data_IF_161908978394
#
_entry.id   IF_161908978394
#
_cell.length_a   1.000
_cell.length_b   1.000
_cell.length_c   1.000
_cell.angle_alpha   90.00
_cell.angle_beta   90.00
_cell.angle_gamma   90.00
#
_symmetry.space_group_name_H-M   'P 1'
#
loop_
_entity.id
_entity.type
_entity.pdbx_description
1 polymer ?
#
# COMPACT_ATOMS: atom_id res chain seq x y z
N UNK A 1 -22.21 3.61 -5.15
CA UNK A 1 -21.19 2.31 -5.38
C UNK A 1 -20.01 2.78 -5.56
N UNK A 2 -19.00 2.76 -4.57
CA UNK A 2 -17.22 3.09 -4.75
C UNK A 2 -16.42 2.18 -5.11
N UNK A 3 -16.20 2.34 -6.25
CA UNK A 3 -14.79 1.46 -7.04
C UNK A 3 -13.72 2.08 -6.66
N UNK A 4 -12.80 1.05 -6.35
CA UNK A 4 -11.32 1.17 -6.28
C UNK A 4 -10.81 0.96 -7.52
N UNK A 5 -10.09 2.32 -7.80
CA UNK A 5 -9.41 2.61 -8.84
C UNK A 5 -8.14 2.09 -8.76
N UNK A 6 -7.12 2.67 -7.76
CA UNK A 6 -5.68 1.90 -7.25
C UNK A 6 -5.52 0.85 -7.40
N UNK A 7 -4.26 0.17 -7.15
CA UNK A 7 -3.40 -0.77 -7.06
C UNK A 7 -3.97 -1.34 -5.29
N UNK A 8 -3.42 -0.44 -4.43
CA UNK A 8 -3.14 -0.11 -3.51
C UNK A 8 -3.80 1.27 -2.41
N UNK A 9 -4.16 0.69 -1.18
CA UNK A 9 -4.49 1.71 -0.16
C UNK A 9 -4.25 1.33 0.98
N UNK A 10 -3.83 2.84 1.75
CA UNK A 10 -3.73 2.86 3.31
C UNK A 10 -5.33 2.39 3.76
N UNK A 11 -5.45 1.41 4.78
CA UNK A 11 -6.32 1.07 4.84
C UNK A 11 -6.87 1.82 6.50
N UNK A 12 -6.86 3.34 6.13
CA UNK A 12 -7.98 3.91 6.94
C UNK A 12 -9.39 3.59 6.97
N UNK A 13 -10.22 4.68 8.08
CA UNK A 13 -11.08 3.64 8.62
C UNK A 13 -12.30 4.02 7.31
N UNK A 14 -12.21 4.56 6.24
CA UNK A 14 -12.89 4.97 5.04
C UNK A 14 -12.79 3.96 4.41
N UNK A 15 -11.57 3.05 3.97
CA UNK A 15 -11.12 1.90 3.58
C UNK A 15 -11.67 1.26 4.24
N UNK A 16 -11.68 0.78 5.28
CA UNK A 16 -11.58 -0.24 6.50
C UNK A 16 -13.57 -0.93 5.94
N UNK A 17 -14.23 0.41 6.04
CA UNK A 17 -15.58 0.42 5.89
C UNK A 17 -16.23 -0.11 3.76
N UNK A 18 -15.55 0.56 4.10
CA UNK A 18 -15.35 -0.21 2.18
C UNK A 18 -15.35 -1.82 2.31
N UNK A 19 -14.49 -2.11 3.09
CA UNK A 19 -14.10 -3.30 3.00
C UNK A 19 -15.25 -4.46 3.55
N UNK A 20 -15.58 -4.14 4.90
CA UNK A 20 -16.85 -4.54 5.42
C UNK A 20 -18.00 -4.54 4.73
N UNK A 21 -18.19 -3.57 4.02
CA UNK A 21 -19.60 -2.99 2.96
C UNK A 21 -19.31 -4.26 1.22
N UNK A 22 -18.40 -4.12 1.41
CA UNK A 22 -18.33 -4.17 -0.66
C UNK A 22 -17.47 -5.40 -0.55
N UNK A 23 -16.66 -6.03 0.37
CA UNK A 23 -15.47 -7.28 0.29
C UNK A 23 -16.39 -8.67 1.24
N UNK A 24 -16.18 -9.76 0.81
CA UNK A 24 -16.15 -10.97 1.46
C UNK A 24 -14.86 -11.70 2.05
N UNK A 25 -14.62 -11.84 3.16
CA UNK A 25 -13.29 -12.81 3.72
C UNK A 25 -13.08 -13.79 3.15
N UNK A 26 -11.98 -14.76 2.03
CA UNK A 26 -11.92 -15.84 2.18
C UNK A 26 -11.15 -16.06 2.73
N UNK A 27 -10.17 -15.79 3.46
CA UNK A 27 -8.84 -16.04 4.05
C UNK A 27 -8.33 -15.41 4.54
N UNK A 28 -7.30 -16.35 5.95
CA UNK A 28 -6.65 -15.86 6.78
C UNK A 28 -5.46 -16.21 7.24
N UNK A 29 -4.88 -15.74 6.50
CA UNK A 29 -2.90 -16.33 6.78
C UNK A 29 -1.99 -15.74 6.78
N UNK A 30 -0.77 -15.66 7.63
CA UNK A 30 0.39 -15.26 7.86
C UNK A 30 0.50 -13.82 7.84
N UNK A 31 -0.40 -13.40 9.02
CA UNK A 31 -0.58 -11.52 9.35
C UNK A 31 -1.05 -11.12 8.39
N UNK A 32 -1.70 -11.65 7.26
CA UNK A 32 -2.80 -11.21 6.26
C UNK A 32 -4.14 -11.60 6.02
N UNK A 33 -5.24 -11.22 5.35
CA UNK A 33 -6.69 -11.40 5.16
C UNK A 33 -6.49 -11.00 3.79
N UNK A 34 -7.21 -12.25 3.07
CA UNK A 34 -7.76 -11.99 1.80
C UNK A 34 -9.17 -11.83 1.62
N UNK A 35 -9.29 -10.85 0.55
CA UNK A 35 -10.89 -10.96 0.41
C UNK A 35 -10.99 -10.94 -1.10
N UNK A 36 -12.29 -10.93 -0.97
CA UNK A 36 -12.52 -10.71 -2.75
C UNK A 36 -13.80 -9.48 -2.89
N UNK A 37 -13.74 -9.44 -3.72
CA UNK A 37 -14.64 -8.26 -4.31
C UNK A 37 -15.66 -8.89 -4.53
N UNK A 38 -17.04 -8.27 -3.90
CA UNK A 38 -18.46 -8.59 -4.43
C UNK A 38 -19.02 -8.14 -5.71
N UNK A 39 -18.92 -7.48 -6.49
CA UNK A 39 -18.52 -6.83 -7.86
C UNK A 39 -17.91 -7.59 -8.86
N UNK A 40 -16.79 -7.50 -9.02
CA UNK A 40 -15.53 -7.61 -9.51
C UNK A 40 -15.19 -9.33 -9.52
N UNK A 41 -15.05 -9.78 -8.34
CA UNK A 41 -14.45 -10.85 -8.02
C UNK A 41 -13.04 -10.41 -7.70
N UNK A 42 -12.31 -9.49 -8.00
CA UNK A 42 -11.22 -9.06 -7.70
C UNK A 42 -10.84 -9.65 -6.21
N UNK A 43 -9.39 -10.48 -6.27
CA UNK A 43 -8.80 -10.48 -5.04
C UNK A 43 -7.95 -9.45 -4.38
N UNK A 44 -7.89 -8.82 -2.84
CA UNK A 44 -7.00 -7.81 -2.27
C UNK A 44 -6.73 -8.72 -1.29
N UNK A 45 -5.58 -8.13 -0.95
CA UNK A 45 -4.99 -8.79 0.67
C UNK A 45 -5.08 -7.66 1.95
N UNK A 46 -5.01 -7.53 2.87
CA UNK A 46 -5.54 -6.52 3.98
C UNK A 46 -4.36 -7.35 5.02
N UNK A 47 -3.61 -5.91 5.05
CA UNK A 47 -1.99 -6.65 6.19
C UNK A 47 -2.91 -6.70 7.65
N UNK A 48 -2.80 -7.40 8.45
CA UNK A 48 -3.45 -7.40 9.87
C UNK A 48 -2.89 -6.41 10.94
N UNK A 49 -4.05 -5.93 11.78
CA UNK A 49 -3.86 -4.74 12.69
C UNK A 49 -2.19 -4.82 13.87
N UNK A 50 -0.92 -4.13 13.49
CA UNK A 50 0.06 -3.66 14.30
C UNK A 50 -0.62 -2.44 14.83
N UNK A 51 -0.65 -1.93 15.95
CA UNK A 51 -0.75 -0.68 16.59
C UNK A 51 0.14 0.45 16.18
N UNK A 52 1.51 -0.15 15.71
CA UNK A 52 2.60 0.55 15.27
C UNK A 52 2.62 0.75 14.18
N UNK A 53 1.82 0.25 12.73
CA UNK A 53 2.49 -0.03 11.22
C UNK A 53 1.24 0.49 10.62
N UNK A 54 1.12 1.19 9.68
CA UNK A 54 0.23 1.40 8.64
C UNK A 54 0.11 0.41 8.28
N UNK A 55 -1.52 -0.06 7.91
CA UNK A 55 -2.10 -1.22 7.29
C UNK A 55 -2.47 -0.91 5.99
N UNK A 56 -1.87 -1.43 4.88
CA UNK A 56 -1.88 -1.66 3.34
C UNK A 56 -3.43 -2.85 2.58
N UNK A 57 -4.05 -2.05 2.11
CA UNK A 57 -4.85 -2.59 1.03
C UNK A 57 -4.51 -3.08 -0.45
N UNK A 58 -4.13 -4.20 -0.54
CA UNK A 58 -3.37 -4.28 -1.87
C UNK A 58 -4.44 -5.00 -3.01
N UNK A 59 -4.83 -4.61 -3.93
CA UNK A 59 -4.72 -5.49 -4.88
C UNK A 59 -4.21 -6.60 -5.78
N UNK A 60 -4.51 -7.54 -5.85
CA UNK A 60 -3.65 -8.94 -5.86
C UNK A 60 -4.15 -8.71 -7.67
N UNK A 61 -3.03 -9.84 -8.51
CA UNK A 61 -3.17 -10.14 -9.81
C UNK A 61 -3.88 -11.71 -9.43
N UNK A 62 -3.34 -12.56 -8.67
CA UNK A 62 -3.62 -13.86 -8.47
C UNK A 62 -4.31 -13.96 -7.23
N UNK A 63 -5.37 -15.09 -6.48
CA UNK A 63 -5.58 -15.37 -5.46
C UNK A 63 -4.11 -16.62 -4.75
N UNK A 64 -3.60 -16.87 -5.84
CA UNK A 64 -2.18 -18.09 -6.01
C UNK A 64 -1.01 -17.42 -5.10
N UNK A 65 -0.34 -17.98 -4.01
CA UNK A 65 0.82 -17.66 -3.38
C UNK A 65 0.50 -16.35 -2.49
N UNK A 66 -0.66 -15.43 -2.50
CA UNK A 66 -1.46 -14.16 -1.94
C UNK A 66 -0.12 -13.89 -1.10
N UNK A 67 -0.15 -14.36 0.04
CA UNK A 67 0.45 -14.54 1.09
C UNK A 67 1.93 -13.92 0.93
N UNK A 68 2.54 -14.19 -0.16
CA UNK A 68 3.80 -13.86 -0.92
C UNK A 68 4.22 -13.06 -1.47
N UNK A 69 3.05 -12.32 -2.04
CA UNK A 69 2.99 -11.60 -3.12
C UNK A 69 3.81 -10.36 -2.50
N UNK A 70 4.67 -9.89 -3.33
CA UNK A 70 5.68 -8.30 -3.01
C UNK A 70 5.43 -7.33 -4.12
N UNK A 71 4.25 -6.67 -2.95
CA UNK A 71 3.91 -5.06 -2.98
C UNK A 71 4.84 -3.91 -2.75
N UNK A 72 5.69 -4.45 -2.09
CA UNK A 72 6.85 -2.87 -2.19
C UNK A 72 7.11 -1.77 -2.88
N UNK A 73 6.77 -2.37 -4.38
CA UNK A 73 6.89 -1.46 -4.93
C UNK A 73 5.55 -0.21 -5.45
N UNK A 74 4.18 -1.18 -4.95
CA UNK A 74 3.24 -0.26 -4.65
C UNK A 74 3.11 0.44 -3.65
N UNK A 75 4.05 -0.09 -2.36
CA UNK A 75 3.83 1.03 -1.17
C UNK A 75 4.77 2.11 -1.68
N UNK A 76 5.74 1.86 -2.16
CA UNK A 76 6.73 3.06 -2.46
C UNK A 76 5.91 4.02 -3.33
N UNK A 77 4.87 3.83 -4.44
CA UNK A 77 4.47 4.38 -5.34
C UNK A 77 3.37 5.34 -4.39
N UNK A 78 2.63 4.54 -3.68
CA UNK A 78 1.69 5.05 -2.63
C UNK A 78 1.90 5.56 -1.55
N UNK A 79 3.44 5.86 -0.87
CA UNK A 79 4.27 6.87 -0.13
C UNK A 79 4.55 8.56 -1.09
N UNK A 80 5.38 8.28 -2.49
CA UNK A 80 5.09 9.20 -3.68
C UNK A 80 4.12 9.63 -3.77
N UNK A 81 3.30 8.94 -3.71
CA UNK A 81 1.28 9.78 -4.39
C UNK A 81 1.28 11.10 -3.40
N UNK A 82 1.55 10.11 -1.44
CA UNK A 82 0.42 10.32 -0.33
C UNK A 82 1.54 11.88 -0.08
N UNK A 83 3.23 11.97 -0.73
CA UNK A 83 3.47 13.10 -0.11
C UNK A 83 4.08 14.17 -1.46
N UNK A 84 3.64 13.51 -2.27
CA UNK A 84 4.20 14.15 -3.44
C UNK A 84 5.87 14.42 -3.48
N UNK A 85 6.43 15.06 -4.73
CA UNK A 85 8.10 14.90 -5.02
C UNK A 85 8.07 16.65 -5.14
N UNK A 86 9.03 17.33 -4.23
CA UNK A 86 9.58 18.38 -4.91
C UNK A 86 10.26 18.28 -5.97
N UNK A 87 10.91 19.90 -6.42
CA UNK A 87 11.89 20.02 -7.26
C UNK A 87 13.41 19.82 -7.05
N UNK A 88 13.51 19.40 -5.55
CA UNK A 88 15.06 18.62 -5.26
C UNK A 88 15.13 17.61 -5.69
N UNK A 89 16.48 17.22 -5.59
CA UNK A 89 17.33 15.96 -5.88
C UNK A 89 17.24 15.20 -4.39
N UNK A 90 17.06 13.80 -4.27
CA UNK A 90 17.50 13.25 -3.19
C UNK A 90 19.19 13.54 -2.95
N UNK A 91 19.24 13.33 -1.75
CA UNK A 91 20.71 13.69 -1.09
C UNK A 91 21.84 12.30 -0.98
N UNK A 92 20.97 11.35 -1.20
CA UNK A 92 21.21 9.78 -0.95
C UNK A 92 22.48 9.94 -2.22
N UNK A 93 23.56 9.18 -1.54
CA UNK A 93 24.53 8.42 -2.49
C UNK A 93 24.48 8.20 -3.84
N UNK A 94 24.71 9.01 -5.30
CA UNK A 94 24.45 8.16 -6.30
C UNK A 94 22.53 8.22 -6.82
N UNK A 95 21.60 8.95 -6.12
CA UNK A 95 20.63 9.02 -6.07
C UNK A 95 19.85 9.82 -7.36
N UNK A 96 19.32 10.17 -8.60
CA UNK A 96 19.20 11.07 -9.52
C UNK A 96 17.61 11.59 -9.04
N UNK A 97 16.63 10.89 -8.23
CA UNK A 97 15.21 11.19 -8.08
C UNK A 97 14.93 12.14 -7.72
N UNK A 98 13.84 12.64 -7.71
CA UNK A 98 13.45 14.10 -6.64
C UNK A 98 13.11 13.26 -5.33
N UNK A 99 13.05 14.32 -4.49
CA UNK A 99 13.18 14.17 -3.32
C UNK A 99 11.42 14.20 -2.50
N UNK A 100 11.35 13.19 -1.82
CA UNK A 100 9.12 13.76 -1.06
C UNK A 100 9.62 15.55 -0.51
N UNK A 101 8.16 15.86 -0.99
CA UNK A 101 7.92 16.99 -0.25
C UNK A 101 8.50 17.36 1.38
N UNK A 102 9.10 18.04 1.74
CA UNK A 102 9.37 18.37 3.04
C UNK A 102 10.91 17.35 3.51
N UNK A 103 10.40 16.72 2.66
CA UNK A 103 12.17 15.82 2.86
C UNK A 103 13.08 15.54 2.22
N UNK A 104 14.55 15.21 2.42
CA UNK A 104 15.82 15.29 1.72
C UNK A 104 16.11 14.32 0.70
N UNK A 105 15.06 13.24 1.09
CA UNK A 105 15.39 11.72 0.17
C UNK A 105 14.04 11.55 -0.73
N UNK A 106 14.49 10.78 -1.68
CA UNK A 106 12.57 10.19 -2.41
C UNK A 106 12.28 9.66 -2.17
N UNK A 107 11.25 8.73 -3.11
CA UNK A 107 10.16 7.84 -1.83
C UNK A 107 10.67 6.52 -1.56
N UNK A 108 12.04 5.91 -2.49
CA UNK A 108 12.32 4.87 -2.74
C UNK A 108 13.49 4.64 -1.07
N UNK A 109 14.32 5.73 -0.87
CA UNK A 109 15.14 5.99 0.11
C UNK A 109 14.45 6.29 1.85
N UNK A 110 13.37 6.75 1.35
CA UNK A 110 12.26 7.20 2.74
C UNK A 110 11.58 5.65 2.88
N UNK A 111 10.99 4.96 2.31
CA UNK A 111 10.81 3.66 2.63
C UNK A 111 12.08 2.67 2.59
N UNK A 112 13.19 2.44 2.31
CA UNK A 112 13.87 1.11 2.15
C UNK A 112 14.79 1.72 3.52
N UNK A 113 15.59 3.15 3.88
CA UNK A 113 16.35 3.46 4.51
C UNK A 113 15.80 3.87 5.56
N UNK A 114 14.65 4.25 5.49
CA UNK A 114 14.24 5.38 6.86
C UNK A 114 12.83 4.95 7.39
N UNK A 115 12.44 3.87 6.79
CA UNK A 115 11.12 3.43 7.74
C UNK A 115 9.89 4.11 7.59
N UNK A 116 10.13 5.10 6.45
CA UNK A 116 8.73 5.72 6.12
C UNK A 116 7.91 4.98 5.57
N UNK A 117 6.55 5.15 5.86
CA UNK A 117 5.22 4.32 5.58
C UNK A 117 4.24 5.16 4.98
N UNK A 118 3.97 6.22 5.69
CA UNK A 118 3.21 7.80 5.09
C UNK A 118 3.56 8.64 5.20
#
# INVERSE_FOLDING_TARGET
>A
MTLLTEKIYYADQNILKLIESQFELIDCRNWYRLYRNKLDNSFWRLDEVDKYQEQFFVRLESSENWTEYDDQSLRIELLKKHRGTSSKKCTWEGCDKNALNEMLICEFHAFKEMGVRK
#
